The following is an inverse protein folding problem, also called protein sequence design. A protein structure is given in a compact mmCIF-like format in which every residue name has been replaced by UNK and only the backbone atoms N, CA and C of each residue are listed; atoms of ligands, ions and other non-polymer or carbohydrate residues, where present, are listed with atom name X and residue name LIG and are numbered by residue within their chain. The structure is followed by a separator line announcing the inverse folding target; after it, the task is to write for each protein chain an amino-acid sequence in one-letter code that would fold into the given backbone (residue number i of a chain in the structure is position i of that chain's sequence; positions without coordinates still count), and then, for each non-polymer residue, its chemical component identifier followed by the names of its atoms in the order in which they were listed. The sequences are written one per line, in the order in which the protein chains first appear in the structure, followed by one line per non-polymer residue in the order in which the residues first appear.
data_IF_277533479909
#
_entry.id   IF_277533479909
#
_cell.length_a   1.000
_cell.length_b   1.000
_cell.length_c   1.000
_cell.angle_alpha   90.00
_cell.angle_beta   90.00
_cell.angle_gamma   90.00
#
_symmetry.space_group_name_H-M   'P 1'
#
loop_
_entity.id
_entity.type
_entity.pdbx_description
1 polymer ?
#
# COMPACT_ATOMS: atom_id res chain seq x y z
N UNK A 1 -33.10 -11.73 33.50
CA UNK A 1 -31.55 -11.19 34.52
C UNK A 1 -30.67 -10.64 34.39
N UNK A 2 -30.61 -9.56 33.89
CA UNK A 2 -29.08 -8.43 33.77
C UNK A 2 -28.21 -8.54 34.36
N UNK A 3 -27.22 -8.94 33.76
CA UNK A 3 -25.92 -9.11 34.18
C UNK A 3 -25.77 -7.58 34.64
N UNK A 4 -25.07 -7.56 36.40
CA UNK A 4 -24.83 -6.06 36.90
C UNK A 4 -23.29 -5.66 35.77
N UNK A 5 -22.83 -4.48 35.72
CA UNK A 5 -21.95 -3.35 35.40
C UNK A 5 -21.08 -4.04 35.25
N UNK A 6 -20.46 -4.83 36.55
CA UNK A 6 -19.18 -4.87 37.13
C UNK A 6 -18.75 -6.62 36.63
N UNK A 7 -19.69 -7.10 36.57
CA UNK A 7 -19.92 -8.60 36.03
C UNK A 7 -19.68 -8.48 34.54
N UNK A 8 -20.47 -7.80 33.75
CA UNK A 8 -19.99 -7.40 32.05
C UNK A 8 -18.48 -7.15 31.83
N UNK A 9 -17.99 -5.98 32.77
CA UNK A 9 -16.66 -5.06 32.52
C UNK A 9 -15.34 -6.38 32.93
N UNK A 10 -15.71 -7.42 33.98
CA UNK A 10 -15.33 -8.17 34.59
C UNK A 10 -14.98 -9.54 33.15
N UNK A 11 -15.97 -9.68 32.78
CA UNK A 11 -15.86 -10.75 31.57
C UNK A 11 -15.72 -10.42 30.09
N UNK A 12 -15.42 -9.42 29.97
CA UNK A 12 -14.76 -7.76 29.26
C UNK A 12 -13.52 -8.31 28.73
N UNK A 13 -13.11 -7.76 29.80
CA UNK A 13 -11.71 -7.69 30.35
C UNK A 13 -10.49 -9.63 29.97
N UNK A 14 -11.83 -10.24 30.92
CA UNK A 14 -11.09 -11.70 30.83
C UNK A 14 -11.31 -12.39 28.84
N UNK A 15 -12.03 -12.23 28.60
CA UNK A 15 -11.74 -12.36 27.01
C UNK A 15 -11.14 -11.64 26.22
N UNK A 16 -10.44 -10.05 26.44
CA UNK A 16 -9.66 -9.44 26.26
C UNK A 16 -8.14 -10.34 26.53
N UNK A 17 -7.95 -10.84 27.88
CA UNK A 17 -6.79 -11.39 28.07
C UNK A 17 -6.71 -12.63 27.89
N UNK A 18 -7.90 -13.22 27.65
CA UNK A 18 -7.59 -14.76 26.89
C UNK A 18 -7.40 -14.65 25.50
N UNK A 19 -7.66 -13.25 24.74
CA UNK A 19 -7.35 -13.44 23.72
C UNK A 19 -6.00 -12.71 23.11
N UNK A 20 -5.79 -11.92 23.81
CA UNK A 20 -4.50 -11.10 24.23
C UNK A 20 -2.98 -11.61 24.99
N UNK A 21 -3.36 -12.37 25.81
CA UNK A 21 -2.69 -13.23 27.15
C UNK A 21 -1.77 -13.94 26.99
N UNK A 22 -2.51 -14.82 25.70
CA UNK A 22 -2.35 -16.55 25.82
C UNK A 22 -2.45 -17.05 26.58
N UNK A 23 -2.89 -17.19 27.96
CA UNK A 23 -2.77 -18.35 29.09
C UNK A 23 -3.89 -19.25 29.06
N UNK A 24 -3.17 -20.48 27.86
CA UNK A 24 -3.66 -21.25 27.36
C UNK A 24 -2.38 -22.41 27.42
N UNK A 25 -2.79 -23.86 27.82
CA UNK A 25 -1.56 -24.32 28.02
C UNK A 25 -0.78 -24.89 26.19
N UNK A 26 -1.79 -24.54 25.10
CA UNK A 26 -1.63 -24.62 24.10
C UNK A 26 -0.95 -23.50 23.22
N UNK A 27 -0.99 -22.53 23.90
CA UNK A 27 -0.73 -21.61 23.03
C UNK A 27 0.93 -20.89 23.39
N UNK A 28 1.87 -21.11 22.50
CA UNK A 28 3.10 -20.47 22.52
C UNK A 28 3.19 -18.67 22.74
N UNK A 29 4.36 -17.93 24.04
CA UNK A 29 4.11 -16.72 23.99
C UNK A 29 5.75 -16.38 23.53
N UNK A 30 5.72 -16.61 21.83
CA UNK A 30 7.05 -16.42 21.06
C UNK A 30 6.68 -15.71 20.09
N UNK A 31 7.50 -14.65 19.42
CA UNK A 31 7.40 -13.67 18.99
C UNK A 31 7.43 -14.16 17.60
N UNK A 32 6.24 -14.10 16.49
CA UNK A 32 6.36 -14.58 15.45
C UNK A 32 5.83 -16.29 15.36
N UNK A 33 5.63 -16.97 16.13
CA UNK A 33 5.21 -17.80 16.26
C UNK A 33 3.34 -17.88 15.68
N UNK A 34 2.75 -17.15 16.23
CA UNK A 34 1.44 -17.09 15.59
C UNK A 34 1.56 -16.90 13.66
N UNK A 35 2.06 -15.95 13.54
CA UNK A 35 2.67 -15.99 12.16
C UNK A 35 3.14 -17.42 11.65
N UNK A 36 3.66 -17.77 11.72
CA UNK A 36 4.58 -19.02 11.63
C UNK A 36 3.23 -20.24 11.26
N UNK A 37 2.46 -20.37 12.47
CA UNK A 37 1.88 -21.35 12.36
C UNK A 37 0.39 -21.26 11.81
N UNK A 38 0.23 -19.67 11.01
CA UNK A 38 -0.73 -19.47 10.56
C UNK A 38 -0.48 -19.89 8.52
N UNK A 39 1.13 -19.53 8.57
CA UNK A 39 1.62 -20.12 7.52
C UNK A 39 1.88 -21.30 7.08
N UNK A 40 2.19 -22.49 8.36
CA UNK A 40 2.82 -23.59 8.32
C UNK A 40 1.02 -24.03 7.83
N UNK A 41 0.33 -23.62 7.97
CA UNK A 41 -1.11 -24.29 7.96
C UNK A 41 -1.85 -24.20 6.71
N UNK A 42 -1.11 -23.01 6.05
CA UNK A 42 -1.52 -22.20 4.98
C UNK A 42 -1.17 -23.41 3.70
N UNK A 43 0.04 -23.47 4.12
CA UNK A 43 0.88 -24.45 3.12
C UNK A 43 0.87 -26.17 3.16
N UNK A 44 -0.07 -26.77 3.88
CA UNK A 44 -0.22 -27.54 4.52
C UNK A 44 -1.66 -28.16 3.87
N UNK A 45 -2.98 -27.35 4.13
CA UNK A 45 -4.09 -27.35 3.79
C UNK A 45 -4.52 -27.00 2.81
N UNK A 46 -3.69 -26.07 1.78
CA UNK A 46 -3.78 -25.67 0.43
C UNK A 46 -3.08 -25.93 -0.59
N UNK A 47 -3.57 -26.77 -1.39
CA UNK A 47 -2.99 -27.31 -2.44
C UNK A 47 -2.65 -26.32 -3.60
N UNK A 48 -2.91 -25.29 -3.41
CA UNK A 48 -1.92 -24.31 -4.22
C UNK A 48 -1.19 -23.36 -3.90
N UNK A 49 -1.20 -23.04 -2.66
CA UNK A 49 -0.07 -22.05 -1.51
C UNK A 49 1.41 -22.33 -2.15
N UNK A 50 2.07 -23.35 -2.28
CA UNK A 50 3.31 -23.64 -3.00
C UNK A 50 3.39 -22.90 -4.27
N UNK A 51 2.43 -23.36 -5.52
CA UNK A 51 2.57 -22.76 -6.65
C UNK A 51 2.33 -21.27 -6.51
N UNK A 52 1.65 -20.61 -5.78
CA UNK A 52 1.08 -19.45 -5.56
C UNK A 52 2.43 -18.48 -5.00
N UNK A 53 3.01 -19.40 -4.15
CA UNK A 53 4.24 -18.53 -3.29
C UNK A 53 5.14 -18.57 -4.66
N UNK A 54 5.63 -19.29 -5.08
CA UNK A 54 6.52 -19.63 -6.32
C UNK A 54 6.53 -18.71 -7.13
N UNK A 55 5.49 -18.17 -7.63
CA UNK A 55 4.78 -17.63 -8.83
C UNK A 55 4.81 -16.22 -8.18
N UNK A 56 4.48 -16.07 -7.31
CA UNK A 56 4.34 -14.23 -6.47
C UNK A 56 5.87 -13.81 -6.56
N UNK A 57 6.82 -15.11 -6.22
CA UNK A 57 7.92 -14.41 -6.18
C UNK A 57 8.79 -14.72 -6.79
N UNK A 58 8.50 -15.23 -8.01
CA UNK A 58 9.42 -15.14 -9.64
C UNK A 58 8.91 -13.56 -10.23
N UNK A 59 7.12 -13.24 -9.96
CA UNK A 59 6.82 -11.87 -10.06
C UNK A 59 7.65 -10.78 -9.42
N UNK A 60 7.81 -11.07 -8.57
CA UNK A 60 8.28 -10.09 -7.10
C UNK A 60 9.66 -9.92 -7.65
N UNK A 61 10.44 -10.59 -8.05
CA UNK A 61 12.34 -10.49 -8.08
C UNK A 61 11.86 -10.09 -9.57
N UNK A 62 11.45 -10.34 -10.71
CA UNK A 62 11.39 -10.05 -12.01
C UNK A 62 10.85 -8.57 -12.04
N UNK A 63 10.13 -8.13 -11.12
CA UNK A 63 9.73 -7.03 -11.48
C UNK A 63 10.71 -6.03 -10.67
N UNK A 64 11.19 -6.03 -9.33
CA UNK A 64 12.29 -5.67 -9.04
C UNK A 64 13.77 -5.52 -9.76
N UNK A 65 13.69 -6.51 -10.70
CA UNK A 65 15.03 -6.76 -11.55
C UNK A 65 14.89 -5.63 -12.72
N UNK A 66 13.49 -5.46 -12.78
CA UNK A 66 13.17 -4.36 -13.72
C UNK A 66 12.80 -3.41 -13.76
N UNK A 67 12.34 -2.99 -12.00
CA UNK A 67 12.17 -1.41 -11.90
C UNK A 67 13.41 -0.67 -11.43
N UNK A 68 14.24 -1.17 -10.79
CA UNK A 68 15.87 -1.23 -10.82
C UNK A 68 16.64 -1.07 -11.82
N UNK A 69 16.74 -1.44 -12.92
CA UNK A 69 17.18 -1.46 -14.07
C UNK A 69 16.55 -0.05 -14.91
N UNK A 70 15.13 -0.01 -14.77
CA UNK A 70 15.06 1.02 -15.81
C UNK A 70 14.31 2.53 -14.87
N UNK A 71 14.62 2.51 -13.49
CA UNK A 71 14.44 3.78 -12.93
C UNK A 71 15.46 3.38 -12.04
N UNK A 72 16.48 3.04 -11.42
CA UNK A 72 17.22 3.02 -10.83
C UNK A 72 16.83 2.33 -8.99
N UNK A 73 17.75 2.04 -8.11
CA UNK A 73 17.35 1.72 -6.82
C UNK A 73 16.56 2.37 -5.81
N UNK A 74 16.10 3.71 -6.02
CA UNK A 74 15.14 4.45 -5.19
C UNK A 74 14.04 3.92 -5.69
N UNK A 75 13.81 2.70 -6.53
CA UNK A 75 12.24 2.28 -6.69
C UNK A 75 11.85 1.22 -5.41
N UNK A 76 12.96 0.70 -4.79
CA UNK A 76 12.98 -0.16 -3.84
C UNK A 76 12.17 0.54 -2.61
N UNK A 77 12.23 2.02 -2.12
CA UNK A 77 11.75 2.74 -1.33
C UNK A 77 9.86 3.01 -1.58
N UNK A 78 9.60 3.14 -2.52
CA UNK A 78 8.61 3.05 -3.51
C UNK A 78 7.74 1.76 -3.20
N UNK A 79 8.63 0.52 -3.54
CA UNK A 79 7.73 -1.15 -3.33
C UNK A 79 7.68 -1.09 -1.72
N UNK A 80 8.72 -0.39 -0.53
CA UNK A 80 9.07 -0.94 0.99
C UNK A 80 7.54 0.24 1.20
N UNK A 81 7.03 1.02 1.07
CA UNK A 81 6.09 1.93 1.15
C UNK A 81 4.83 1.41 0.84
N UNK A 82 4.91 1.43 -0.13
CA UNK A 82 3.07 0.50 -1.22
C UNK A 82 3.39 -1.23 -0.22
N UNK A 83 4.15 -1.98 -0.13
CA UNK A 83 4.18 -3.14 0.88
C UNK A 83 3.86 -3.08 2.00
N UNK A 84 3.95 -1.60 2.61
CA UNK A 84 4.44 -2.32 4.28
C UNK A 84 2.54 -2.01 5.04
N UNK A 85 1.26 -1.80 3.87
CA UNK A 85 0.01 -2.13 4.33
C UNK A 85 0.04 -3.77 5.01
N UNK A 86 0.70 -4.77 3.99
CA UNK A 86 1.03 -6.58 3.98
C UNK A 86 1.77 -6.74 5.28
N UNK A 87 2.48 -5.67 6.44
CA UNK A 87 2.82 -5.97 8.01
C UNK A 87 1.47 -6.01 8.69
N UNK A 88 0.26 -5.54 8.37
CA UNK A 88 -1.51 -5.54 8.98
C UNK A 88 -1.18 -7.33 9.61
N UNK A 89 -1.19 -8.39 8.39
CA UNK A 89 -1.18 -9.37 8.65
C UNK A 89 -0.70 -10.13 9.99
N UNK A 90 0.79 -10.08 9.44
CA UNK A 90 1.57 -10.52 10.60
C UNK A 90 1.28 -9.46 12.40
N UNK A 91 1.07 -8.72 11.96
CA UNK A 91 0.95 -7.86 13.16
C UNK A 91 -0.37 -8.18 13.98
N UNK A 92 -1.08 -8.35 13.12
CA UNK A 92 -2.88 -8.76 13.60
C UNK A 92 -2.77 -10.16 14.38
N UNK A 93 -1.52 -11.35 13.94
CA UNK A 93 -1.09 -12.49 14.25
C UNK A 93 -0.53 -13.03 15.37
N UNK A 94 -0.09 -11.43 15.81
CA UNK A 94 0.89 -11.45 17.06
C UNK A 94 0.09 -10.63 17.89
N UNK A 95 -0.79 -9.75 17.63
CA UNK A 95 -1.39 -9.39 18.46
C UNK A 95 -2.60 -10.05 19.13
N UNK A 96 -3.57 -11.10 18.16
CA UNK A 96 -4.30 -12.37 18.50
C UNK A 96 -3.80 -13.18 18.66
N UNK A 97 -2.58 -13.60 19.04
CA UNK A 97 -1.49 -15.07 19.20
C UNK A 97 -2.55 -16.32 19.79
N UNK A 98 -3.43 -15.93 20.62
CA UNK A 98 -4.53 -17.00 21.12
C UNK A 98 -5.06 -17.66 20.19
N UNK A 99 -6.04 -16.36 19.36
CA UNK A 99 -6.89 -16.69 18.29
C UNK A 99 -6.72 -17.06 17.23
N UNK A 100 -5.13 -17.09 16.38
CA UNK A 100 -4.68 -16.90 15.48
C UNK A 100 -3.88 -18.41 15.19
N UNK A 101 -3.43 -18.78 16.93
CA UNK A 101 -3.15 -20.14 16.84
C UNK A 101 -3.61 -21.18 16.93
N UNK A 102 -5.45 -20.55 17.51
CA UNK A 102 -6.32 -22.06 18.39
C UNK A 102 -6.76 -21.96 16.65
N UNK A 103 -7.25 -20.83 16.66
CA UNK A 103 -7.44 -20.98 14.90
C UNK A 103 -7.47 -20.41 13.75
N UNK A 104 -5.91 -20.97 13.48
CA UNK A 104 -4.86 -21.35 12.09
C UNK A 104 -6.03 -21.54 10.95
N UNK A 105 -7.12 -22.02 10.62
CA UNK A 105 -7.93 -22.36 9.60
C UNK A 105 -8.76 -20.52 9.09
N UNK A 106 -9.12 -20.03 10.13
CA UNK A 106 -9.15 -18.89 9.67
C UNK A 106 -8.10 -17.79 9.52
N UNK A 107 -7.12 -17.41 10.52
CA UNK A 107 -6.32 -16.55 10.33
C UNK A 107 -5.65 -16.48 8.39
N UNK A 108 -5.04 -17.92 8.52
CA UNK A 108 -4.35 -17.85 7.33
C UNK A 108 -5.18 -16.82 5.50
N UNK A 109 -6.59 -16.56 5.61
CA UNK A 109 -6.97 -16.13 5.02
C UNK A 109 -6.54 -14.79 4.42
N UNK A 110 -5.46 -14.03 5.51
CA UNK A 110 -5.34 -12.87 4.93
C UNK A 110 -3.76 -12.91 4.55
N UNK A 111 -2.82 -14.24 4.44
CA UNK A 111 -1.65 -14.30 3.82
C UNK A 111 -1.93 -14.23 2.31
N UNK A 112 -2.44 -14.64 1.24
CA UNK A 112 -2.64 -14.28 -0.06
C UNK A 112 -2.84 -13.18 -0.06
N UNK A 113 -3.82 -12.27 0.55
CA UNK A 113 -3.80 -11.10 0.36
C UNK A 113 -3.16 -10.13 0.35
N UNK A 114 -2.36 -10.48 1.57
CA UNK A 114 -0.93 -9.77 2.05
C UNK A 114 0.31 -9.89 0.81
N UNK A 115 0.04 -11.12 0.34
CA UNK A 115 0.94 -11.81 -0.70
C UNK A 115 1.09 -10.91 -2.14
N UNK A 116 -0.74 -10.50 -2.17
CA UNK A 116 -1.13 -9.91 -3.56
C UNK A 116 -0.78 -8.50 -3.27
N UNK A 117 -0.89 -7.67 -2.27
CA UNK A 117 -0.53 -6.28 -1.85
C UNK A 117 0.97 -6.21 -2.32
N UNK A 118 2.41 -7.40 -1.90
CA UNK A 118 3.87 -7.13 -2.27
C UNK A 118 3.83 -7.45 -3.63
N UNK A 119 3.18 -7.91 -4.17
CA UNK A 119 3.38 -8.38 -5.89
C UNK A 119 2.43 -6.91 -6.70
N UNK A 120 1.72 -6.20 -6.35
CA UNK A 120 1.31 -4.88 -6.80
C UNK A 120 1.93 -4.04 -6.91
N UNK A 121 2.82 -3.86 -5.16
CA UNK A 121 3.28 -2.91 -5.21
C UNK A 121 4.72 -3.05 -6.24
N UNK A 122 5.60 -4.54 -6.36
CA UNK A 122 6.52 -4.72 -6.66
C UNK A 122 6.45 -4.47 -8.27
N UNK A 123 5.12 -4.85 -8.89
CA UNK A 123 4.46 -4.40 -10.57
C UNK A 123 4.35 -2.87 -10.56
N UNK A 124 3.59 -2.26 -9.59
CA UNK A 124 3.83 -1.03 -9.67
C UNK A 124 5.11 -0.02 -10.09
N UNK A 125 6.18 -0.71 -9.05
CA UNK A 125 7.38 0.21 -9.03
C UNK A 125 7.98 -0.15 -9.98
N UNK A 126 7.52 -1.33 -11.26
CA UNK A 126 8.21 -1.77 -11.84
C UNK A 126 7.43 -1.10 -13.10
N UNK A 127 6.07 -0.79 -13.66
CA UNK A 127 5.59 -0.13 -14.37
C UNK A 127 5.64 1.18 -14.75
N UNK A 128 6.44 1.90 -13.69
CA UNK A 128 6.44 3.68 -13.36
C UNK A 128 7.14 4.13 -14.68
N UNK A 129 6.26 5.10 -15.20
CA UNK A 129 6.11 5.57 -16.50
C UNK A 129 7.59 6.53 -16.39
N UNK A 130 8.62 6.45 -17.22
CA UNK A 130 9.79 7.03 -16.57
C UNK A 130 9.08 8.98 -17.06
N UNK A 131 8.69 9.71 -16.09
CA UNK A 131 8.34 11.28 -16.15
C UNK A 131 9.24 11.76 -17.02
N UNK A 132 8.67 12.23 -18.02
CA UNK A 132 8.78 12.81 -19.28
C UNK A 132 9.41 13.96 -18.95
N UNK A 133 10.69 13.92 -18.30
CA UNK A 133 11.28 15.77 -18.37
C UNK A 133 10.28 16.45 -19.11
N UNK A 134 9.74 17.76 -18.66
CA UNK A 134 9.27 18.91 -19.53
C UNK A 134 10.58 19.34 -20.36
N UNK A 135 10.83 18.91 -21.70
CA UNK A 135 11.85 19.30 -22.09
C UNK A 135 11.53 20.88 -21.49
N UNK A 136 12.73 21.33 -20.86
CA UNK A 136 12.95 22.97 -20.66
C UNK A 136 12.51 23.33 -22.10
N UNK A 137 11.26 24.13 -22.14
CA UNK A 137 11.00 25.08 -23.71
C UNK A 137 12.09 26.01 -23.82
N UNK A 138 13.08 25.67 -24.26
CA UNK A 138 14.53 26.92 -24.64
C UNK A 138 13.83 28.09 -24.51
N UNK A 139 13.97 29.19 -23.61
CA UNK A 139 13.82 30.48 -23.10
C UNK A 139 14.25 30.94 -24.47
N UNK A 140 13.72 30.95 -25.52
CA UNK A 140 13.36 31.79 -26.66
C UNK A 140 14.13 33.36 -26.15
N UNK A 141 14.83 33.66 -26.34
CA UNK A 141 15.26 34.76 -25.75
C UNK A 141 14.24 35.97 -26.48
N UNK A 142 13.25 36.20 -26.18
CA UNK A 142 12.88 37.13 -26.72
C UNK A 142 13.94 38.17 -26.94
N UNK A 143 14.52 38.02 -28.16
CA UNK A 143 15.34 39.21 -28.23
C UNK A 143 14.32 40.47 -29.53
N UNK A 144 13.47 40.56 -29.25
CA UNK A 144 12.47 41.49 -29.68
C UNK A 144 13.27 42.90 -29.16
N UNK A 145 13.86 43.75 -29.68
CA UNK A 145 13.80 45.15 -28.88
C UNK A 145 12.79 45.76 -28.37
N UNK A 146 12.43 46.67 -27.48
CA UNK A 146 11.11 47.08 -27.34
C UNK A 146 10.99 47.75 -28.46
N UNK A 147 9.40 47.89 -28.47
CA UNK A 147 9.25 49.06 -30.11
C UNK A 147 9.80 50.27 -29.38
N UNK A 148 10.08 50.72 -30.67
CA UNK A 148 10.10 52.29 -30.61
C UNK A 148 9.39 53.42 -29.94
N UNK A 149 9.52 54.08 -29.05
CA UNK A 149 8.32 55.10 -28.62
C UNK A 149 7.97 56.01 -29.86
N UNK A 150 7.25 55.77 -30.75
CA UNK A 150 6.88 56.23 -31.56
C UNK A 150 5.82 55.51 -32.89
N UNK A 151 4.58 55.74 -32.29
CA UNK A 151 3.00 56.08 -32.80
C UNK A 151 2.33 56.18 -32.21
N UNK A 152 1.91 57.07 -31.12
CA UNK A 152 0.50 57.50 -30.28
C UNK A 152 -0.41 58.07 -31.45
N UNK A 153 -0.94 56.89 -32.32
CA UNK A 153 -2.28 57.39 -33.51
C UNK A 153 -3.17 57.67 -32.43
N UNK A 154 -4.13 59.26 -32.28
CA UNK A 154 -5.01 58.69 -31.64
C UNK A 154 -5.97 58.11 -32.37
N UNK A 155 -6.40 56.98 -32.23
CA UNK A 155 -7.83 56.29 -32.12
C UNK A 155 -8.96 56.88 -31.90
N UNK A 156 -9.35 57.24 -33.33
CA UNK A 156 -10.73 58.05 -33.40
C UNK A 156 -11.77 57.39 -33.24
N UNK A 157 -12.58 57.43 -32.41
CA UNK A 157 -13.61 57.29 -31.62
C UNK A 157 -14.82 57.36 -33.06
N UNK A 158 -15.30 55.40 -33.08
CA UNK A 158 -16.19 55.26 -34.36
C UNK A 158 -16.56 53.97 -33.66
N UNK A 159 -17.54 52.79 -33.07
CA UNK A 159 -18.94 53.81 -32.58
C UNK A 159 -19.99 52.63 -33.71
N UNK A 160 -20.82 52.40 -32.78
CA UNK A 160 -21.58 51.18 -33.28
C UNK A 160 -21.72 50.15 -32.80
N UNK A 161 -22.44 49.29 -32.48
CA UNK A 161 -24.03 49.19 -31.67
C UNK A 161 -24.60 48.21 -32.17
N UNK A 162 -25.82 47.79 -31.27
CA UNK A 162 -26.50 46.78 -31.24
C UNK A 162 -25.88 45.70 -30.41
N UNK A 163 -26.44 45.24 -29.37
CA UNK A 163 -27.96 44.70 -28.61
C UNK A 163 -28.37 43.66 -29.37
N UNK A 164 -28.73 42.51 -28.85
CA UNK A 164 -29.94 41.57 -28.68
C UNK A 164 -29.98 40.53 -27.92
N UNK A 165 -31.14 40.76 -27.77
CA UNK A 165 -31.34 39.69 -25.80
C UNK A 165 -31.61 38.11 -26.48
#
# INVERSE_FOLDING_TARGET
MLVGWDEAVAAIRDKVEFRLGGSSASVRDEFGVSTQVSFDYWLSNVSTARAVLIAAGLLIVVALVVAVRRHGASRLWVLALLAAPACFAPVWYELLRNHSQIHPGKAHMSLPVALGVVVGAAVFAAAAVRARHPTAVPAETSTDPPPAPDDLQPSTSGGRGGERS
#
